data_IF_105505306865
#
_entry.id   IF_105505306865
#
_cell.length_a   1.000
_cell.length_b   1.000
_cell.length_c   1.000
_cell.angle_alpha   90.00
_cell.angle_beta   90.00
_cell.angle_gamma   90.00
#
_symmetry.space_group_name_H-M   'P 1'
#
loop_
_entity.id
_entity.type
_entity.pdbx_description
1 polymer ?
#
# COMPACT_ATOMS: atom_id res chain seq x y z
N UNK A 1 -6.61 -8.90 13.19
CA UNK A 1 -6.99 -7.56 14.41
C UNK A 1 -6.53 -6.72 13.16
N UNK A 2 -6.44 -5.37 13.50
CA UNK A 2 -6.47 -4.62 12.32
C UNK A 2 -4.33 -4.42 13.15
N UNK A 3 -3.90 -4.08 12.17
CA UNK A 3 -2.70 -3.65 12.41
C UNK A 3 -1.88 -2.04 12.38
N UNK A 4 -1.87 -1.43 13.75
CA UNK A 4 -1.45 0.05 13.70
C UNK A 4 -0.33 -0.06 12.90
N UNK A 5 -0.22 1.11 11.95
CA UNK A 5 0.25 1.99 10.82
C UNK A 5 1.55 2.57 11.47
N UNK A 6 2.96 2.32 11.38
CA UNK A 6 3.92 3.01 11.95
C UNK A 6 3.74 4.94 11.35
N UNK A 7 4.44 5.45 12.11
CA UNK A 7 4.72 7.46 11.79
C UNK A 7 5.40 6.61 10.09
N UNK A 8 6.41 5.50 10.31
CA UNK A 8 7.25 5.89 9.02
C UNK A 8 6.34 5.78 7.66
N UNK A 9 5.28 5.11 8.18
CA UNK A 9 4.02 4.85 6.77
C UNK A 9 3.49 6.16 6.61
N UNK A 10 3.14 6.42 7.83
CA UNK A 10 2.19 7.70 7.66
C UNK A 10 2.64 8.81 6.86
N UNK A 11 4.51 8.73 7.02
CA UNK A 11 4.68 9.92 6.12
C UNK A 11 5.17 9.17 4.93
N UNK A 12 5.36 7.99 4.61
CA UNK A 12 5.34 7.57 3.07
C UNK A 12 3.89 8.03 2.33
N UNK A 13 3.11 7.62 3.09
CA UNK A 13 1.75 8.28 2.32
C UNK A 13 1.42 9.48 2.33
N UNK A 14 1.76 10.33 2.99
CA UNK A 14 1.95 11.68 3.09
C UNK A 14 2.89 12.25 2.28
N UNK A 15 3.90 11.47 1.83
CA UNK A 15 4.68 12.00 0.91
C UNK A 15 4.69 11.97 -0.53
N UNK A 16 4.40 13.35 -1.06
CA UNK A 16 3.78 13.67 -2.11
C UNK A 16 4.91 12.98 -3.49
N UNK A 17 6.36 13.20 -3.07
CA UNK A 17 7.17 12.23 -3.75
C UNK A 17 7.85 11.12 -3.43
N UNK A 18 7.10 10.19 -3.26
CA UNK A 18 6.55 8.86 -2.34
C UNK A 18 6.09 8.29 -3.71
N UNK A 19 6.64 7.03 -4.70
CA UNK A 19 5.74 5.74 -5.30
C UNK A 19 4.89 5.74 -4.43
N UNK A 20 3.29 5.64 -4.59
CA UNK A 20 2.31 4.95 -3.88
C UNK A 20 1.68 4.01 -4.95
N UNK A 21 1.63 2.83 -5.43
CA UNK A 21 0.79 1.85 -6.04
C UNK A 21 -0.31 1.02 -5.03
N UNK A 22 -1.78 1.24 -5.97
CA UNK A 22 -2.52 0.20 -5.46
C UNK A 22 -2.51 -0.67 -6.27
N UNK A 23 -2.63 -1.93 -5.63
CA UNK A 23 -2.53 -3.35 -6.40
C UNK A 23 -4.29 -3.81 -5.83
N UNK A 24 -5.51 -4.26 -6.84
CA UNK A 24 -6.37 -5.18 -6.44
C UNK A 24 -6.58 -6.25 -7.34
N UNK A 25 -7.42 -6.82 -7.89
CA UNK A 25 -7.43 -8.10 -8.33
C UNK A 25 -8.43 -7.84 -9.39
N UNK A 26 -8.90 -8.31 -10.58
CA UNK A 26 -9.85 -8.31 -11.52
C UNK A 26 -10.80 -9.60 -11.20
N UNK A 27 -12.16 -9.98 -11.73
CA UNK A 27 -12.54 -10.83 -11.54
C UNK A 27 -12.13 -12.33 -11.62
N UNK A 28 -10.99 -12.29 -12.51
CA UNK A 28 -10.51 -13.40 -12.85
C UNK A 28 -9.07 -13.63 -11.89
N UNK A 29 -9.05 -12.91 -11.11
CA UNK A 29 -7.77 -12.85 -10.10
C UNK A 29 -6.53 -12.30 -10.46
N UNK A 30 -6.73 -11.43 -11.70
CA UNK A 30 -5.63 -11.07 -12.40
C UNK A 30 -5.22 -9.75 -11.12
N UNK A 31 -4.12 -9.70 -10.73
CA UNK A 31 -3.27 -8.25 -10.46
C UNK A 31 -3.66 -7.19 -11.37
N UNK A 32 -4.35 -6.30 -10.76
CA UNK A 32 -4.71 -4.80 -11.24
C UNK A 32 -3.46 -3.55 -10.13
N UNK A 33 -2.82 -3.03 -10.91
CA UNK A 33 -1.76 -2.25 -10.15
C UNK A 33 -1.56 -0.91 -10.68
N UNK A 34 -2.16 0.11 -10.12
CA UNK A 34 -1.99 1.46 -10.58
C UNK A 34 -1.47 2.17 -9.41
N UNK A 35 -0.52 3.22 -10.49
CA UNK A 35 0.12 4.56 -9.08
C UNK A 35 -1.06 5.17 -8.74
N UNK A 36 -1.11 5.58 -8.09
CA UNK A 36 -2.01 6.74 -7.19
C UNK A 36 -1.46 7.57 -5.68
N UNK A 37 -2.03 8.68 -6.03
CA UNK A 37 -1.44 9.81 -4.99
C UNK A 37 -2.98 10.19 -4.16
N UNK A 38 -3.82 9.36 -4.19
CA UNK A 38 -5.37 9.66 -3.67
C UNK A 38 -5.26 8.73 -2.31
N UNK A 39 -4.36 8.60 -1.78
CA UNK A 39 -4.26 7.86 -0.58
C UNK A 39 -3.84 8.71 0.69
N UNK A 40 -4.57 8.04 1.63
CA UNK A 40 -4.67 8.96 3.13
C UNK A 40 -4.79 8.19 4.39
N UNK A 41 -4.67 8.53 5.45
CA UNK A 41 -4.65 7.73 6.57
C UNK A 41 -5.81 8.64 7.51
N UNK A 42 -6.76 8.05 7.64
CA UNK A 42 -7.91 8.18 8.69
C UNK A 42 -7.27 8.16 10.22
N UNK A 43 -8.20 8.86 11.05
CA UNK A 43 -7.76 8.93 12.59
C UNK A 43 -7.52 7.69 13.25
N UNK A 44 -8.74 6.56 12.42
CA UNK A 44 -8.47 5.24 13.02
C UNK A 44 -7.52 4.03 12.65
N UNK A 45 -6.38 4.91 11.78
CA UNK A 45 -5.46 3.54 11.27
C UNK A 45 -6.20 3.39 10.40
N UNK A 46 -7.04 3.26 9.68
CA UNK A 46 -7.56 2.99 8.38
C UNK A 46 -6.70 3.73 7.15
N UNK A 47 -6.75 3.18 6.28
CA UNK A 47 -6.19 4.19 4.61
C UNK A 47 -7.57 4.16 4.24
N UNK A 48 -7.55 5.54 3.59
CA UNK A 48 -8.74 5.93 2.57
C UNK A 48 -7.85 5.78 1.11
N UNK A 49 -8.95 5.51 0.07
CA UNK A 49 -7.99 5.78 -1.29
C UNK A 49 -9.43 6.01 -1.48
N UNK A 50 -9.02 7.59 -2.13
CA UNK A 50 -10.17 8.38 -2.91
C UNK A 50 -10.03 8.35 -4.56
N UNK A 51 -11.18 7.66 -4.94
CA UNK A 51 -10.88 7.35 -6.62
C UNK A 51 -12.09 8.35 -7.22
N UNK A 52 -11.30 9.11 -7.94
CA UNK A 52 -12.35 10.33 -8.94
C UNK A 52 -13.15 9.68 -10.09
N UNK A 53 -12.72 7.81 -10.12
CA UNK A 53 -13.58 7.93 -11.38
C UNK A 53 -14.68 6.57 -10.89
N UNK A 54 -15.71 6.44 -11.86
CA UNK A 54 -16.44 5.40 -11.18
C UNK A 54 -16.04 4.09 -12.00
N UNK A 55 -15.68 4.36 -12.92
CA UNK A 55 -15.60 3.16 -14.42
C UNK A 55 -14.26 3.21 -14.64
N UNK A 56 -13.51 3.23 -13.43
CA UNK A 56 -11.93 3.17 -13.02
C UNK A 56 -11.58 1.20 -12.32
N UNK A 57 -11.11 0.65 -13.08
CA UNK A 57 -10.35 -0.71 -13.11
C UNK A 57 -10.57 -1.06 -11.40
N UNK A 58 -10.27 -0.18 -10.87
CA UNK A 58 -9.93 -0.17 -9.13
C UNK A 58 -11.10 -0.23 -8.48
N UNK A 59 -11.80 0.60 -8.77
CA UNK A 59 -13.05 0.78 -8.13
C UNK A 59 -13.91 -0.32 -8.06
N UNK A 60 -14.00 -1.01 -9.54
CA UNK A 60 -14.80 -2.44 -9.74
C UNK A 60 -14.25 -3.31 -8.63
N UNK A 61 -13.32 -3.48 -9.03
CA UNK A 61 -12.11 -4.11 -8.39
C UNK A 61 -12.19 -4.07 -6.77
N UNK A 62 -12.42 -2.97 -6.47
CA UNK A 62 -12.76 -3.04 -4.97
C UNK A 62 -13.95 -3.05 -4.34
N UNK A 63 -15.01 -2.96 -5.51
CA UNK A 63 -16.78 -3.65 -5.17
C UNK A 63 -16.60 -5.21 -4.98
N UNK A 64 -15.55 -5.83 -6.19
CA UNK A 64 -15.61 -7.42 -6.10
C UNK A 64 -15.04 -7.66 -4.97
N UNK A 65 -14.20 -7.28 -3.63
CA UNK A 65 -12.88 -7.25 -2.86
C UNK A 65 -13.85 -7.35 -1.86
N UNK A 66 -15.20 -6.50 -1.89
CA UNK A 66 -16.05 -6.79 -0.44
C UNK A 66 -16.67 -8.04 -0.63
N UNK A 67 -17.28 -8.28 -1.77
CA UNK A 67 -18.56 -9.54 -1.62
C UNK A 67 -17.31 -10.73 -1.78
N UNK A 68 -16.26 -10.92 -2.17
CA UNK A 68 -15.57 -12.36 -2.98
C UNK A 68 -14.42 -11.96 -1.35
N UNK A 69 -14.35 -11.40 -0.15
CA UNK A 69 -13.35 -11.26 0.69
C UNK A 69 -11.88 -11.09 -0.11
N UNK A 70 -12.00 -10.54 -1.17
CA UNK A 70 -10.56 -10.12 -1.72
C UNK A 70 -9.40 -9.12 -0.90
N UNK A 71 -8.42 -9.95 -0.81
CA UNK A 71 -7.00 -8.70 -0.18
C UNK A 71 -6.82 -7.76 -1.40
N UNK A 72 -6.52 -6.68 -0.81
CA UNK A 72 -5.64 -5.19 -1.82
C UNK A 72 -3.79 -5.40 -1.43
N UNK A 73 -3.64 -4.78 -2.20
CA UNK A 73 -2.31 -4.47 -1.47
C UNK A 73 -1.97 -2.89 -1.77
N UNK A 74 -1.02 -2.87 -1.13
CA UNK A 74 -0.23 -0.76 -1.41
C UNK A 74 0.94 -1.31 -1.16
N UNK A 75 1.60 -0.82 -2.16
CA UNK A 75 2.91 -0.43 -2.09
C UNK A 75 3.40 0.82 -2.24
N UNK A 76 4.35 1.30 -1.28
CA UNK A 76 5.20 2.74 -0.89
C UNK A 76 6.51 2.59 -0.90
N UNK A 77 7.16 3.71 -1.94
CA UNK A 77 8.41 3.87 -2.31
C UNK A 77 9.09 4.95 -1.54
N UNK A 78 9.49 5.64 -0.72
CA UNK A 78 10.06 6.95 -0.51
C UNK A 78 11.70 7.27 -1.70
N UNK A 79 11.75 8.14 -1.46
CA UNK A 79 13.18 8.46 -2.51
C UNK A 79 14.25 8.54 -1.44
N UNK A 80 14.01 8.37 -0.50
CA UNK A 80 15.43 7.87 0.48
C UNK A 80 15.64 6.27 0.71
N UNK A 81 14.97 5.97 -0.02
CA UNK A 81 14.91 4.06 -0.35
C UNK A 81 13.84 3.38 0.89
N UNK A 82 13.56 4.33 1.77
CA UNK A 82 12.08 2.98 2.16
C UNK A 82 11.15 2.85 1.77
N UNK A 83 10.71 1.67 1.81
CA UNK A 83 9.85 0.47 0.94
C UNK A 83 9.03 -0.32 1.57
N UNK A 84 7.68 -0.07 1.75
CA UNK A 84 6.66 -0.54 2.64
C UNK A 84 5.66 -1.37 1.76
N UNK A 85 5.60 -2.38 1.96
CA UNK A 85 4.03 -3.05 1.69
C UNK A 85 3.31 -3.45 2.39
N UNK A 86 1.84 -2.96 2.38
CA UNK A 86 0.88 -3.27 3.27
C UNK A 86 -0.36 -3.79 2.58
N UNK A 87 -0.60 -5.04 2.93
CA UNK A 87 -2.07 -6.19 3.03
C UNK A 87 -3.12 -5.25 3.72
N UNK A 88 -4.22 -5.05 2.84
CA UNK A 88 -5.37 -4.66 3.64
C UNK A 88 -5.95 -5.28 2.91
N UNK A 89 -7.83 -4.77 3.61
CA UNK A 89 -9.00 -5.41 3.37
C UNK A 89 -9.99 -4.34 3.27
N UNK A 90 -10.57 -3.91 1.61
CA UNK A 90 -11.29 -3.19 1.61
C UNK A 90 -13.03 -2.97 2.45
N UNK A 91 -13.47 -2.56 3.46
CA UNK A 91 -14.57 -2.83 4.52
C UNK A 91 -15.82 -1.95 3.96
N UNK A 92 -15.74 -1.11 3.24
CA UNK A 92 -16.64 -0.08 3.18
C UNK A 92 -16.14 0.54 1.90
N UNK A 93 -17.33 1.26 1.18
CA UNK A 93 -17.18 2.62 0.38
C UNK A 93 -18.18 3.53 1.03
N UNK A 94 -17.74 5.02 0.78
CA UNK A 94 -18.88 6.26 1.24
C UNK A 94 -18.89 6.75 -0.14
N UNK A 95 -19.92 6.80 -0.69
CA UNK A 95 -20.41 7.31 -2.32
C UNK A 95 -21.20 9.06 -2.03
N UNK A 96 -21.61 8.80 -0.85
CA UNK A 96 -22.84 10.05 -0.34
C UNK A 96 -22.68 10.33 0.82
N UNK A 97 -23.17 11.22 1.00
CA UNK A 97 -23.46 12.21 3.01
C UNK A 97 -22.71 12.15 3.60
N UNK A 98 -22.43 12.78 4.45
CA UNK A 98 -21.73 13.81 5.60
C UNK A 98 -20.14 13.43 5.05
N UNK A 99 -19.72 12.40 5.05
CA UNK A 99 -18.58 11.61 5.37
C UNK A 99 -18.25 11.88 3.77
N UNK A 100 -18.86 11.31 3.02
CA UNK A 100 -18.07 11.45 1.00
C UNK A 100 -17.94 13.40 1.12
N UNK A 101 -19.25 13.87 1.35
CA UNK A 101 -19.05 15.23 1.10
C UNK A 101 -17.59 15.86 2.11
N UNK A 102 -17.79 15.85 2.87
CA UNK A 102 -16.14 16.35 3.46
C UNK A 102 -15.10 15.86 2.61
N UNK A 103 -14.60 14.81 2.45
CA UNK A 103 -13.63 14.32 1.31
C UNK A 103 -13.69 15.03 0.13
N UNK A 104 -15.17 14.96 -0.44
CA UNK A 104 -15.47 15.16 -1.69
C UNK A 104 -15.10 17.30 -2.04
N UNK A 105 -15.18 17.87 -1.28
CA UNK A 105 -14.87 19.39 -0.59
C UNK A 105 -13.18 19.16 -0.85
N UNK A 106 -12.73 18.85 0.17
CA UNK A 106 -11.21 18.54 0.36
C UNK A 106 -10.45 18.05 -0.61
N UNK A 107 -11.04 17.31 -1.81
CA UNK A 107 -10.94 16.71 -2.66
C UNK A 107 -10.37 17.86 -3.54
N UNK A 108 -11.35 18.33 -4.39
CA UNK A 108 -11.63 19.82 -5.28
C UNK A 108 -10.88 20.93 -4.65
N UNK A 109 -10.88 20.88 -2.94
CA UNK A 109 -9.88 22.34 -2.71
C UNK A 109 -8.42 22.00 -2.89
N UNK A 110 -7.82 20.66 -2.61
CA UNK A 110 -6.42 20.21 -3.18
C UNK A 110 -6.19 19.88 -4.88
N UNK A 111 -7.20 19.82 -5.48
CA UNK A 111 -6.61 18.94 -6.71
C UNK A 111 -7.72 19.73 -8.19
N UNK A 112 -8.52 20.72 -7.89
CA UNK A 112 -9.49 21.75 -8.61
C UNK A 112 -10.38 20.81 -8.63
N UNK A 113 -10.98 21.39 -10.23
CA UNK A 113 -12.09 20.73 -10.42
C UNK A 113 -11.98 19.39 -11.16
N UNK A 114 -12.17 18.71 -10.20
CA UNK A 114 -11.84 16.57 -10.35
C UNK A 114 -12.54 16.61 -9.53
N UNK A 115 -13.55 15.31 -10.14
CA UNK A 115 -14.16 14.80 -9.57
C UNK A 115 -14.20 13.87 -8.11
N UNK A 116 -15.09 13.51 -6.95
CA UNK A 116 -14.74 11.86 -6.60
C UNK A 116 -15.60 11.50 -6.80
N UNK A 117 -15.48 10.10 -7.08
CA UNK A 117 -16.54 8.93 -7.28
C UNK A 117 -16.64 8.09 -6.27
N UNK A 118 -15.84 7.54 -5.09
CA UNK A 118 -16.08 7.07 -4.03
C UNK A 118 -14.85 7.27 -3.06
N UNK A 119 -15.04 7.01 -1.86
CA UNK A 119 -14.47 7.11 -0.62
C UNK A 119 -14.01 5.69 -0.11
N UNK A 120 -12.68 4.76 -0.81
CA UNK A 120 -12.81 3.46 -0.12
C UNK A 120 -12.04 3.28 1.14
N UNK A 121 -13.06 3.10 2.33
CA UNK A 121 -11.97 2.45 3.31
C UNK A 121 -11.31 1.41 3.24
N UNK A 122 -10.24 0.82 3.16
CA UNK A 122 -8.92 0.10 3.29
C UNK A 122 -8.53 -0.35 4.87
N UNK A 123 -8.95 -1.60 5.57
CA UNK A 123 -8.40 -1.94 6.53
C UNK A 123 -7.05 -2.28 6.65
N UNK A 124 -5.98 -2.00 7.42
CA UNK A 124 -4.88 -2.33 7.02
C UNK A 124 -4.62 -4.31 7.89
N UNK A 125 -4.20 -5.18 7.29
CA UNK A 125 -4.12 -6.38 7.96
C UNK A 125 -2.55 -7.28 8.19
N UNK A 126 -1.23 -6.68 7.28
CA UNK A 126 -0.09 -6.61 7.85
C UNK A 126 0.69 -5.46 7.35
N UNK A 127 1.57 -5.03 7.49
CA UNK A 127 2.78 -4.72 6.94
C UNK A 127 4.09 -4.54 6.93
N UNK A 128 4.68 -5.11 5.55
CA UNK A 128 6.07 -5.76 4.98
C UNK A 128 7.06 -4.21 5.28
N UNK A 129 7.94 -4.44 5.77
CA UNK A 129 9.52 -3.87 5.77
C UNK A 129 10.23 -4.72 4.48
N UNK A 130 9.78 -3.78 3.53
CA UNK A 130 10.77 -4.63 1.76
C UNK A 130 11.93 -3.16 1.85
N UNK A 131 12.65 -2.36 2.87
CA UNK A 131 13.59 -2.14 2.13
C UNK A 131 14.75 -3.06 1.95
N UNK A 132 15.68 -2.95 0.70
CA UNK A 132 16.50 -3.99 0.78
C UNK A 132 17.76 -4.27 1.63
N UNK A 133 18.03 -2.90 1.94
CA UNK A 133 19.24 -2.76 3.62
C UNK A 133 19.08 -3.45 4.50
N UNK A 134 17.66 -3.45 5.24
CA UNK A 134 17.60 -3.84 6.05
C UNK A 134 16.58 -5.43 6.09
N UNK A 135 16.12 -5.83 4.94
CA UNK A 135 16.12 -6.99 4.57
C UNK A 135 17.41 -8.06 4.36
N UNK A 136 18.17 -7.34 3.78
CA UNK A 136 19.49 -8.26 3.53
C UNK A 136 19.87 -8.51 4.49
N UNK A 137 20.25 -7.26 5.60
CA UNK A 137 20.62 -7.39 7.12
C UNK A 137 19.75 -8.31 8.15
N UNK A 138 18.36 -8.86 8.05
CA UNK A 138 17.88 -9.58 8.50
C UNK A 138 18.13 -10.89 7.97
N UNK A 139 18.28 -11.04 6.88
CA UNK A 139 18.62 -12.58 5.87
C UNK A 139 20.23 -13.10 6.65
N UNK A 140 20.99 -11.92 6.52
CA UNK A 140 22.46 -12.25 6.77
C UNK A 140 22.34 -12.56 8.51
N UNK A 141 21.76 -11.88 9.34
CA UNK A 141 21.84 -12.33 10.76
C UNK A 141 21.07 -13.83 10.96
N UNK A 142 19.78 -13.99 10.53
CA UNK A 142 19.04 -15.10 10.93
C UNK A 142 19.30 -16.28 9.92
N UNK A 143 19.85 -16.31 8.38
CA UNK A 143 20.04 -17.39 7.91
C UNK A 143 21.48 -17.32 7.18
N UNK A 144 22.36 -17.67 7.64
CA UNK A 144 23.52 -17.86 7.52
C UNK A 144 23.94 -18.54 6.09
N UNK A 145 23.44 -19.78 6.05
CA UNK A 145 23.47 -20.26 4.88
C UNK A 145 22.74 -19.76 3.22
N UNK A 146 22.06 -19.15 3.48
CA UNK A 146 21.34 -18.36 2.45
C UNK A 146 22.69 -17.24 1.68
N UNK A 147 23.49 -17.63 1.04
CA UNK A 147 24.57 -17.45 0.44
C UNK A 147 24.72 -18.27 -0.93
N UNK A 148 25.20 -17.41 -1.82
CA UNK A 148 25.55 -17.81 -3.25
C UNK A 148 26.79 -18.46 -2.97
N UNK A 149 27.30 -19.93 -3.63
CA UNK A 149 28.52 -20.64 -3.61
C UNK A 149 29.62 -19.95 -4.22
N UNK A 150 29.32 -19.09 -5.07
CA UNK A 150 30.18 -17.82 -5.55
C UNK A 150 31.12 -17.10 -4.55
N UNK A 151 30.37 -16.68 -3.76
CA UNK A 151 30.53 -15.83 -2.29
C UNK A 151 31.23 -16.23 -1.32
N UNK A 152 30.87 -17.90 -1.30
CA UNK A 152 31.12 -18.64 -0.34
C UNK A 152 32.95 -19.34 -0.18
N UNK A 153 33.05 -19.43 -1.66
CA UNK A 153 34.19 -19.95 -2.57
C UNK A 153 35.49 -18.60 -2.44
N UNK A 154 34.91 -17.27 -2.57
CA UNK A 154 35.58 -16.58 -2.46
C UNK A 154 36.02 -15.93 -1.11
N UNK A 155 35.23 -16.41 -0.36
CA UNK A 155 36.28 -16.06 1.73
C UNK A 155 37.75 -17.02 1.71
N UNK A 156 38.54 -16.50 1.59
CA UNK A 156 39.78 -16.80 1.79
C UNK A 156 39.42 -17.89 3.45
N UNK A 157 40.43 -18.82 3.16
CA UNK A 157 40.40 -19.88 4.53
C UNK A 157 41.12 -19.03 5.11
N UNK A 158 39.91 -18.46 6.22
CA UNK A 158 39.97 -17.73 7.24
C UNK A 158 39.30 -18.89 8.48
N UNK A 159 40.35 -19.93 8.96
CA UNK A 159 39.98 -21.04 10.14
C UNK A 159 40.96 -22.57 9.54
N UNK A 160 41.93 -22.10 9.86
CA UNK A 160 42.55 -23.55 10.80
C UNK A 160 42.27 -23.49 12.16
#
# INVERSE_FOLDING_TARGET
MPVSLSAEVADLIADPTAAKVLVTTDEDGTPHAVATDFLEIAGDGTILYLEPLESSASNRNLVRSIWYDRRVAIALKGADGRSVQIKGRPVRTHVAGPVFQRHYVDFQERHGDIDLAAVWVIRPEAVHDEDFGRAKAHEEATRPFFRHLDRIAKQPEAAR
#
